data_IF_660431574786
#
_entry.id   IF_660431574786
#
_cell.length_a   1.000
_cell.length_b   1.000
_cell.length_c   1.000
_cell.angle_alpha   90.00
_cell.angle_beta   90.00
_cell.angle_gamma   90.00
#
_symmetry.space_group_name_H-M   'P 1'
#
loop_
_entity.id
_entity.type
_entity.pdbx_description
1 polymer ?
#
# COMPACT_ATOMS: atom_id res chain seq x y z
N UNK A 1 16.48 33.07 9.21
CA UNK A 1 15.60 33.33 10.14
C UNK A 1 14.92 32.07 10.49
N UNK A 2 13.98 32.11 8.99
CA UNK A 2 12.70 31.52 8.72
C UNK A 2 13.53 29.71 8.89
N UNK A 3 14.29 29.87 7.80
CA UNK A 3 15.20 28.33 7.12
C UNK A 3 15.61 27.94 8.50
N UNK A 4 15.94 28.07 9.39
CA UNK A 4 16.39 27.72 10.63
C UNK A 4 15.42 26.69 11.94
N UNK A 5 14.14 27.73 11.57
CA UNK A 5 13.02 27.61 12.38
C UNK A 5 12.28 26.46 11.55
N UNK A 6 12.27 25.92 10.68
CA UNK A 6 11.63 24.79 9.72
C UNK A 6 12.55 23.54 10.03
N UNK A 7 13.91 24.25 10.32
CA UNK A 7 14.52 22.38 10.54
C UNK A 7 14.30 22.14 11.87
N UNK A 8 13.95 22.67 12.91
CA UNK A 8 14.24 22.70 14.16
C UNK A 8 13.01 22.09 14.06
N UNK A 9 11.59 22.58 13.63
CA UNK A 9 10.08 21.74 13.92
C UNK A 9 10.62 20.38 13.39
N UNK A 10 10.62 20.18 12.33
CA UNK A 10 11.31 19.13 11.54
C UNK A 10 11.57 17.89 12.35
N UNK A 11 12.80 18.31 13.05
CA UNK A 11 13.50 17.56 13.87
C UNK A 11 12.63 16.94 15.44
N UNK A 12 12.26 18.08 15.50
CA UNK A 12 11.05 17.90 16.94
C UNK A 12 10.02 16.55 16.50
N UNK A 13 9.51 17.38 15.35
CA UNK A 13 7.76 16.34 14.79
C UNK A 13 9.06 14.74 14.59
N UNK A 14 9.93 14.37 13.99
CA UNK A 14 10.39 13.63 13.90
C UNK A 14 11.29 12.41 14.95
N UNK A 15 11.63 13.24 15.98
CA UNK A 15 11.75 13.00 17.37
C UNK A 15 10.64 12.35 18.27
N UNK A 16 9.27 13.26 18.08
CA UNK A 16 7.78 12.59 18.41
C UNK A 16 7.64 11.73 17.65
N UNK A 17 7.54 11.26 16.56
CA UNK A 17 7.55 10.22 15.82
C UNK A 17 8.34 8.91 16.22
N UNK A 18 9.69 9.09 16.23
CA UNK A 18 10.13 8.15 16.49
C UNK A 18 10.41 7.44 18.11
N UNK A 19 9.90 8.22 19.01
CA UNK A 19 9.37 8.12 20.17
C UNK A 19 8.06 7.08 20.13
N UNK A 20 7.21 7.43 19.39
CA UNK A 20 5.70 6.67 19.18
C UNK A 20 6.02 5.50 18.57
N UNK A 21 6.82 5.18 17.79
CA UNK A 21 7.39 3.75 17.29
C UNK A 21 8.07 2.77 17.80
N UNK A 22 8.74 4.01 19.13
CA UNK A 22 9.72 3.13 20.27
C UNK A 22 8.36 2.54 20.55
N UNK A 23 7.49 2.91 21.38
CA UNK A 23 6.34 2.71 22.07
C UNK A 23 5.31 1.11 21.56
N UNK A 24 5.19 1.97 20.30
CA UNK A 24 4.43 1.26 19.62
C UNK A 24 5.36 -0.54 19.15
N UNK A 25 6.24 -0.30 19.38
CA UNK A 25 7.18 -1.36 19.01
C UNK A 25 6.90 -2.53 20.16
N UNK A 26 7.42 -2.19 21.73
CA UNK A 26 7.44 -2.08 22.90
C UNK A 26 5.89 -3.18 23.24
N UNK A 27 4.51 -2.38 22.50
CA UNK A 27 3.59 -2.79 22.82
C UNK A 27 3.30 -4.11 21.83
N UNK A 28 3.88 -4.39 20.58
CA UNK A 28 3.32 -5.35 19.42
C UNK A 28 4.38 -6.66 20.16
N UNK A 29 5.59 -6.33 20.77
CA UNK A 29 6.17 -6.99 21.16
C UNK A 29 5.68 -8.04 22.52
N UNK A 30 5.04 -7.36 23.41
CA UNK A 30 4.10 -8.26 24.10
C UNK A 30 2.47 -8.67 23.85
N UNK A 31 2.26 -8.24 23.10
CA UNK A 31 1.00 -9.05 22.31
C UNK A 31 1.71 -10.14 21.17
N UNK A 32 2.75 -9.95 20.56
CA UNK A 32 2.69 -10.89 19.68
C UNK A 32 3.37 -12.18 20.53
N UNK A 33 2.60 -13.40 20.20
CA UNK A 33 3.07 -14.57 20.69
C UNK A 33 4.69 -15.18 19.76
N UNK A 34 4.21 -14.99 18.66
CA UNK A 34 4.92 -15.82 17.47
C UNK A 34 6.78 -15.67 17.50
N UNK A 35 7.11 -16.83 17.06
CA UNK A 35 8.91 -16.27 17.27
C UNK A 35 9.21 -15.33 16.21
N UNK A 36 8.86 -15.75 15.02
CA UNK A 36 8.69 -14.89 13.53
C UNK A 36 8.92 -13.40 13.81
N UNK A 37 7.89 -13.33 14.34
CA UNK A 37 7.28 -11.70 14.81
C UNK A 37 8.17 -10.79 15.80
N UNK A 38 8.88 -12.16 16.86
CA UNK A 38 9.90 -11.35 17.67
C UNK A 38 11.09 -10.86 16.84
N UNK A 39 11.33 -11.85 15.97
CA UNK A 39 12.47 -11.43 15.46
C UNK A 39 12.42 -10.09 14.49
N UNK A 40 11.68 -9.68 13.76
CA UNK A 40 11.19 -8.39 13.43
C UNK A 40 10.96 -7.50 14.38
N UNK A 41 10.35 -7.76 15.51
CA UNK A 41 10.08 -6.30 16.20
C UNK A 41 11.52 -6.38 17.01
N UNK A 42 12.97 -7.05 17.01
CA UNK A 42 14.14 -6.80 17.42
C UNK A 42 14.76 -6.12 16.32
N UNK A 43 14.70 -6.82 15.24
CA UNK A 43 15.39 -6.08 13.98
C UNK A 43 14.71 -4.07 13.77
N UNK A 44 13.32 -4.09 14.26
CA UNK A 44 13.02 -2.33 14.12
C UNK A 44 13.63 -1.84 15.43
N UNK A 45 13.69 -2.52 16.67
CA UNK A 45 14.82 -1.87 17.62
C UNK A 45 15.95 -1.12 17.23
N UNK A 46 16.58 -2.20 16.82
CA UNK A 46 18.11 -2.05 16.23
C UNK A 46 17.83 -1.06 15.18
N UNK A 47 17.24 -1.14 14.38
CA UNK A 47 17.07 0.05 13.08
C UNK A 47 16.59 1.46 13.67
N UNK A 48 15.72 1.23 14.69
CA UNK A 48 15.21 2.58 15.23
C UNK A 48 16.23 3.49 16.24
N UNK A 49 17.16 2.87 17.06
CA UNK A 49 18.52 3.36 17.23
C UNK A 49 19.65 3.52 16.32
N UNK A 50 19.15 3.21 15.19
CA UNK A 50 20.39 3.84 13.73
C UNK A 50 19.85 4.93 13.41
N UNK A 51 18.33 4.95 13.64
CA UNK A 51 17.91 6.76 12.92
C UNK A 51 17.40 7.69 14.23
N UNK A 52 17.87 7.45 15.63
CA UNK A 52 17.38 8.32 16.37
C UNK A 52 18.32 9.66 16.14
N UNK A 53 18.94 9.71 15.19
CA UNK A 53 20.18 10.69 14.72
C UNK A 53 19.59 11.32 13.83
N UNK A 54 18.19 12.15 14.02
CA UNK A 54 17.96 13.28 12.83
C UNK A 54 18.66 13.87 12.40
N UNK A 55 19.05 13.63 10.79
CA UNK A 55 19.95 14.62 10.00
C UNK A 55 18.99 16.09 9.81
N UNK A 56 19.84 16.93 9.85
CA UNK A 56 18.99 18.47 9.28
C UNK A 56 18.39 18.40 7.64
N UNK A 57 17.54 18.95 7.54
CA UNK A 57 16.68 19.10 6.18
C UNK A 57 17.83 19.34 4.99
N UNK A 58 18.60 19.91 5.36
CA UNK A 58 19.78 20.43 4.26
C UNK A 58 20.99 19.53 3.99
N UNK A 59 20.83 18.17 4.45
CA UNK A 59 21.88 17.48 4.70
C UNK A 59 21.11 16.18 3.44
N UNK A 60 21.34 16.58 1.90
CA UNK A 60 20.85 15.70 1.10
C UNK A 60 20.96 14.31 1.40
N UNK A 61 22.13 13.53 1.15
CA UNK A 61 22.56 12.13 1.22
C UNK A 61 21.93 11.60 2.21
N UNK A 62 22.54 11.93 3.53
CA UNK A 62 22.64 11.65 5.09
C UNK A 62 20.34 11.72 5.19
N UNK A 63 19.84 12.44 4.75
CA UNK A 63 18.23 12.70 5.42
C UNK A 63 17.67 11.26 3.95
N UNK A 64 18.26 11.01 2.66
CA UNK A 64 17.56 10.12 1.87
C UNK A 64 17.94 8.70 2.76
N UNK A 65 19.05 8.72 3.34
CA UNK A 65 19.66 7.49 4.05
C UNK A 65 18.48 7.34 5.37
N UNK A 66 18.33 8.19 6.02
CA UNK A 66 17.66 8.06 6.86
C UNK A 66 15.93 7.99 6.99
N UNK A 67 15.79 8.32 5.78
CA UNK A 67 14.38 7.84 5.27
C UNK A 67 14.10 6.88 4.75
N UNK A 68 14.77 6.63 4.28
CA UNK A 68 14.86 5.28 3.65
C UNK A 68 14.47 3.95 4.80
N UNK A 69 15.77 4.44 5.55
CA UNK A 69 15.58 2.83 7.01
C UNK A 69 14.93 3.65 7.89
N UNK A 70 13.79 4.27 8.36
CA UNK A 70 13.09 5.02 9.01
C UNK A 70 11.48 4.19 8.06
N UNK A 71 11.53 4.12 6.50
CA UNK A 71 10.46 3.21 6.22
C UNK A 71 10.23 2.00 5.91
N UNK A 72 11.57 1.53 5.90
CA UNK A 72 11.72 0.29 6.65
C UNK A 72 11.42 -0.23 7.89
N UNK A 73 11.49 0.34 8.91
CA UNK A 73 11.09 0.33 10.06
C UNK A 73 9.02 0.46 10.23
N UNK A 74 9.03 1.34 9.44
CA UNK A 74 7.62 1.43 9.44
C UNK A 74 6.60 0.75 8.70
N UNK A 75 7.36 0.16 7.64
CA UNK A 75 6.95 -0.96 7.08
C UNK A 75 6.86 -2.54 7.99
N UNK A 76 7.68 -2.49 8.98
CA UNK A 76 8.19 -3.76 9.77
C UNK A 76 7.21 -3.77 10.86
N UNK A 77 7.00 -2.52 11.05
CA UNK A 77 6.22 -2.69 12.35
C UNK A 77 4.47 -2.85 12.01
N UNK A 78 4.39 -2.28 11.24
CA UNK A 78 3.13 -2.03 10.47
C UNK A 78 2.74 -3.33 10.15
N UNK A 79 3.45 -4.14 9.54
CA UNK A 79 3.59 -5.58 8.85
C UNK A 79 3.00 -6.55 10.19
N UNK A 80 3.55 -6.32 10.88
CA UNK A 80 3.22 -7.28 12.30
C UNK A 80 1.61 -6.82 12.80
N UNK A 81 1.43 -5.53 12.98
CA UNK A 81 0.21 -5.05 13.41
C UNK A 81 -1.47 -5.87 12.13
N UNK A 82 -0.60 -4.92 10.68
CA UNK A 82 -1.97 -6.06 9.70
C UNK A 82 -1.98 -6.90 9.77
N UNK A 83 -0.75 -8.15 10.74
CA UNK A 83 -1.00 -9.72 10.66
C UNK A 83 -2.08 -9.89 11.58
N UNK A 84 -1.33 -9.58 12.65
CA UNK A 84 -2.96 -9.73 14.39
C UNK A 84 -4.27 -8.74 13.46
N UNK A 85 -4.53 -7.78 12.76
CA UNK A 85 -5.55 -7.91 12.23
C UNK A 85 -6.42 -8.75 11.10
N UNK A 86 -6.15 -9.45 10.34
CA UNK A 86 -6.21 -10.51 9.15
C UNK A 86 -6.15 -11.60 9.83
N UNK A 87 -5.57 -12.25 10.91
CA UNK A 87 -5.64 -13.17 12.03
C UNK A 87 -6.70 -12.94 12.70
N UNK A 88 -7.38 -12.40 13.07
CA UNK A 88 -8.54 -12.00 14.07
C UNK A 88 -9.95 -11.67 12.87
N UNK A 89 -9.61 -11.83 11.72
CA UNK A 89 -10.49 -11.51 10.62
C UNK A 89 -11.20 -10.19 10.71
N UNK A 90 -10.32 -9.37 11.40
CA UNK A 90 -10.95 -7.53 11.61
C UNK A 90 -12.26 -8.12 12.65
N UNK A 91 -12.44 -8.63 13.37
CA UNK A 91 -13.90 -9.01 14.14
C UNK A 91 -13.45 -8.02 15.51
N UNK A 92 -12.33 -7.47 15.95
CA UNK A 92 -12.28 -6.01 17.11
C UNK A 92 -13.37 -5.23 16.52
N UNK A 93 -13.77 -4.74 17.95
CA UNK A 93 -14.44 -3.87 17.97
C UNK A 93 -13.48 -2.43 17.34
N UNK A 94 -11.69 -2.53 17.54
CA UNK A 94 -10.67 -1.83 17.21
C UNK A 94 -10.34 -1.58 15.96
N UNK A 95 -11.04 -2.79 14.85
CA UNK A 95 -10.35 -2.29 13.54
C UNK A 95 -9.96 -1.41 12.73
N UNK A 96 -11.18 -1.18 12.74
CA UNK A 96 -11.28 0.40 11.82
C UNK A 96 -9.95 1.44 12.34
N UNK A 97 -10.43 2.04 13.83
CA UNK A 97 -9.32 2.63 14.16
C UNK A 97 -7.97 2.06 14.20
N UNK A 98 -7.93 1.08 14.42
CA UNK A 98 -6.32 0.58 14.08
C UNK A 98 -5.95 0.41 12.38
N UNK A 99 -6.65 -0.15 11.84
CA UNK A 99 -6.29 0.29 10.28
C UNK A 99 -6.11 1.67 10.20
N UNK A 100 -6.88 2.22 10.67
CA UNK A 100 -6.87 3.90 9.63
C UNK A 100 -5.00 4.34 10.79
N UNK A 101 -4.82 3.80 11.79
CA UNK A 101 -3.66 4.46 12.50
C UNK A 101 -2.45 3.83 11.79
N UNK A 102 -2.59 2.11 11.30
CA UNK A 102 -1.38 1.75 10.19
C UNK A 102 -1.22 2.63 9.02
N UNK A 103 -2.11 2.75 8.31
CA UNK A 103 -2.42 3.46 7.13
C UNK A 103 -2.09 5.24 7.11
N UNK A 104 -2.50 5.88 8.59
CA UNK A 104 -1.44 6.97 8.48
C UNK A 104 -0.12 7.23 8.96
N UNK A 105 0.60 6.18 9.46
CA UNK A 105 1.96 5.78 9.70
C UNK A 105 2.89 5.42 8.68
N UNK A 106 2.07 4.24 7.43
CA UNK A 106 2.79 4.16 5.90
C UNK A 106 2.71 5.39 5.07
N UNK A 107 1.47 6.09 5.37
CA UNK A 107 1.64 7.83 4.61
C UNK A 107 2.68 8.81 5.01
N UNK A 108 3.41 8.33 6.09
CA UNK A 108 4.69 8.97 6.75
C UNK A 108 5.79 9.40 6.28
N UNK A 109 6.37 8.66 5.35
CA UNK A 109 7.35 9.09 4.54
C UNK A 109 6.94 9.44 3.25
N UNK A 110 5.42 9.34 2.57
CA UNK A 110 4.83 10.62 1.54
C UNK A 110 4.90 11.69 2.05
N UNK A 111 4.57 11.96 3.55
CA UNK A 111 4.21 12.93 3.90
C UNK A 111 5.33 13.90 3.94
N UNK A 112 7.00 13.29 4.57
CA UNK A 112 7.82 13.70 5.27
C UNK A 112 8.60 14.42 3.83
N UNK A 113 8.31 13.93 2.82
CA UNK A 113 8.70 14.29 1.34
C UNK A 113 9.74 15.84 1.61
N UNK A 114 10.73 15.82 1.81
CA UNK A 114 11.57 16.74 2.52
C UNK A 114 12.33 17.55 1.05
N UNK A 115 12.14 18.46 1.09
CA UNK A 115 12.97 19.21 0.43
C UNK A 115 12.44 19.03 -0.99
N UNK A 116 11.70 19.41 -1.93
CA UNK A 116 11.58 19.91 -3.14
C UNK A 116 11.71 18.28 -4.02
N UNK A 117 11.84 17.70 -3.65
CA UNK A 117 12.64 16.48 -4.26
C UNK A 117 11.92 15.48 -4.72
N UNK A 118 11.17 14.70 -5.83
CA UNK A 118 10.37 13.84 -6.21
C UNK A 118 10.71 12.60 -4.82
N UNK A 119 9.54 12.00 -4.40
CA UNK A 119 9.52 11.00 -3.27
C UNK A 119 10.18 9.92 -4.28
N UNK A 120 10.03 9.70 -5.24
CA UNK A 120 10.44 8.75 -5.95
C UNK A 120 12.41 8.61 -6.37
N UNK A 121 13.00 10.01 -6.09
CA UNK A 121 14.22 10.12 -5.92
C UNK A 121 15.07 10.14 -4.81
N UNK A 122 14.01 10.43 -3.82
CA UNK A 122 14.64 10.49 -2.38
C UNK A 122 14.33 8.99 -2.00
N UNK A 123 13.22 7.80 -1.94
CA UNK A 123 12.67 6.29 -1.12
C UNK A 123 13.17 5.71 -2.54
N UNK A 124 13.00 5.80 -4.14
CA UNK A 124 13.16 5.04 -4.81
C UNK A 124 11.96 4.47 -5.46
N UNK A 125 11.88 3.45 -6.30
CA UNK A 125 10.39 2.79 -7.13
C UNK A 125 10.04 2.00 -5.85
N UNK A 126 10.98 0.83 -5.66
CA UNK A 126 10.52 -0.55 -4.77
C UNK A 126 9.98 0.02 -3.35
N UNK A 127 10.72 0.92 -2.41
CA UNK A 127 10.03 1.75 -1.24
C UNK A 127 8.65 2.17 -1.91
N UNK A 128 8.24 3.46 -2.63
CA UNK A 128 7.07 3.38 -2.86
C UNK A 128 6.19 2.56 -3.15
N UNK A 129 6.62 1.66 -4.28
CA UNK A 129 5.74 0.80 -4.41
C UNK A 129 5.52 -0.16 -3.47
N UNK A 130 5.89 -0.49 -2.55
CA UNK A 130 6.28 -1.31 -1.04
C UNK A 130 4.78 -0.49 -0.44
N UNK A 131 4.72 0.55 -0.42
CA UNK A 131 4.23 1.55 1.09
C UNK A 131 2.78 1.55 0.18
N UNK A 132 2.76 2.27 -1.16
CA UNK A 132 1.20 1.95 -1.94
C UNK A 132 0.74 0.60 -1.96
N UNK A 133 1.12 -0.33 -2.16
CA UNK A 133 1.17 -2.06 -2.17
C UNK A 133 0.28 -2.09 -0.44
N UNK A 134 0.93 -1.90 0.14
CA UNK A 134 0.98 -2.39 1.78
C UNK A 134 -0.56 -1.44 2.44
N UNK A 135 -0.42 -0.33 1.89
CA UNK A 135 -1.76 0.32 1.79
C UNK A 135 -2.93 0.44 1.59
N UNK A 136 -2.75 0.05 -0.10
CA UNK A 136 -3.87 -0.85 -0.80
C UNK A 136 -4.76 -2.16 -0.39
N UNK A 137 -3.50 -3.11 -0.13
CA UNK A 137 -3.61 -4.69 -0.03
C UNK A 137 -4.14 -4.49 1.20
N UNK A 138 -3.89 -3.84 2.37
CA UNK A 138 -4.84 -3.75 4.03
C UNK A 138 -6.61 -3.30 3.55
N UNK A 139 -6.16 -2.40 2.82
CA UNK A 139 -7.91 -1.80 2.63
C UNK A 139 -8.92 -2.90 1.49
N UNK A 140 -8.14 -4.00 1.20
CA UNK A 140 -8.50 -4.91 -0.03
C UNK A 140 -9.47 -5.89 1.40
N UNK A 141 -8.44 -6.25 2.00
CA UNK A 141 -8.37 -7.31 3.10
C UNK A 141 -9.72 -7.05 4.22
N UNK A 142 -9.53 -6.22 4.49
CA UNK A 142 -10.96 -5.52 5.23
C UNK A 142 -11.87 -5.48 4.43
N UNK A 143 -12.16 -4.78 3.04
CA UNK A 143 -12.95 -4.89 2.53
C UNK A 143 -13.49 -6.41 1.85
N UNK A 144 -12.82 -7.34 1.28
CA UNK A 144 -13.09 -8.30 1.21
C UNK A 144 -13.37 -9.16 2.31
N UNK A 145 -13.10 -9.45 3.15
CA UNK A 145 -13.55 -9.82 4.66
C UNK A 145 -14.58 -9.74 5.26
N UNK A 146 -15.57 -8.52 5.01
CA UNK A 146 -16.89 -7.71 5.28
C UNK A 146 -17.89 -8.18 3.56
N UNK A 147 -16.97 -8.29 2.78
CA UNK A 147 -18.10 -8.41 1.66
C UNK A 147 -18.76 -9.96 1.41
N UNK A 148 -17.63 -10.62 1.87
CA UNK A 148 -17.61 -12.15 1.89
C UNK A 148 -18.61 -12.96 3.32
N UNK A 149 -18.69 -11.95 4.21
CA UNK A 149 -19.50 -12.33 5.17
C UNK A 149 -20.65 -11.92 4.91
N UNK A 150 -21.57 -12.80 4.77
CA UNK A 150 -22.96 -12.36 5.02
C UNK A 150 -23.82 -11.75 6.20
N UNK A 151 -23.31 -12.25 7.23
CA UNK A 151 -23.79 -11.71 8.14
C UNK A 151 -22.79 -10.20 9.10
N UNK A 152 -21.92 -10.12 8.52
CA UNK A 152 -21.69 -8.76 8.60
C UNK A 152 -21.42 -7.48 7.33
N UNK A 153 -22.68 -7.96 6.53
CA UNK A 153 -22.77 -6.91 5.91
C UNK A 153 -23.65 -5.83 6.03
N UNK A 154 -24.43 -5.90 7.24
CA UNK A 154 -24.79 -4.70 8.33
C UNK A 154 -23.47 -3.79 8.52
N UNK A 155 -22.83 -4.33 8.90
CA UNK A 155 -21.47 -3.38 9.33
C UNK A 155 -21.00 -2.45 7.80
N UNK A 156 -21.40 -2.64 6.95
CA UNK A 156 -21.04 -1.98 5.58
C UNK A 156 -21.78 -0.80 6.26
N UNK A 157 -20.64 0.63 6.46
CA UNK A 157 -21.28 1.85 6.46
C UNK A 157 -20.08 2.55 5.43
N UNK A 158 -20.00 3.82 5.66
CA UNK A 158 -19.03 4.86 5.55
C UNK A 158 -17.90 4.72 5.50
N UNK A 159 -17.80 4.10 6.59
CA UNK A 159 -15.99 3.62 6.37
C UNK A 159 -15.51 2.58 5.78
N UNK A 160 -16.66 1.77 4.75
CA UNK A 160 -15.94 0.47 4.20
C UNK A 160 -15.81 1.63 2.82
N UNK A 161 -16.97 2.55 2.65
CA UNK A 161 -16.82 3.12 1.28
C UNK A 161 -15.48 4.10 1.40
N UNK A 162 -15.15 4.70 1.82
CA UNK A 162 -13.43 5.32 2.12
C UNK A 162 -12.70 4.54 1.90
N UNK A 163 -12.74 3.10 2.64
CA UNK A 163 -11.61 2.18 2.93
C UNK A 163 -11.42 1.66 1.44
N UNK A 164 -12.61 1.05 0.33
CA UNK A 164 -12.50 0.67 -0.42
C UNK A 164 -11.85 2.20 -1.48
N UNK A 165 -12.64 2.97 -2.01
CA UNK A 165 -11.60 4.06 -2.77
C UNK A 165 -10.41 4.91 -2.62
N UNK A 166 -9.79 4.70 -0.96
CA UNK A 166 -8.58 4.82 -0.34
C UNK A 166 -8.17 3.32 -1.19
N UNK A 167 -8.57 2.30 -1.18
CA UNK A 167 -7.39 1.06 -1.95
C UNK A 167 -7.34 1.33 -2.96
N UNK A 168 -8.45 1.40 -3.76
CA UNK A 168 -8.45 1.91 -4.95
C UNK A 168 -7.30 2.64 -5.49
N UNK A 169 -7.24 4.11 -5.20
CA UNK A 169 -6.32 5.00 -4.57
C UNK A 169 -4.45 4.74 -4.74
N UNK A 170 -4.94 3.99 -3.86
CA UNK A 170 -2.81 3.75 -3.49
C UNK A 170 -2.98 2.29 -4.55
N UNK A 171 -3.79 1.37 -4.82
CA UNK A 171 -3.27 0.11 -5.68
C UNK A 171 -3.17 1.06 -7.13
N UNK A 172 -3.82 1.81 -7.72
CA UNK A 172 -3.28 2.99 -8.64
C UNK A 172 -1.91 3.43 -9.12
N UNK A 173 -1.68 4.19 -7.41
CA UNK A 173 -0.55 4.79 -7.44
C UNK A 173 0.51 3.60 -7.23
N UNK A 174 0.25 2.35 -6.59
CA UNK A 174 1.68 1.61 -7.00
C UNK A 174 1.74 1.12 -8.47
N UNK A 175 0.87 0.58 -9.24
CA UNK A 175 0.58 -0.03 -10.40
C UNK A 175 1.37 1.69 -11.06
N UNK A 176 1.26 2.53 -10.78
CA UNK A 176 2.05 4.26 -11.67
C UNK A 176 3.25 4.23 -11.41
N UNK A 177 3.78 3.58 -10.11
CA UNK A 177 5.07 4.04 -9.81
C UNK A 177 6.51 3.61 -10.58
N UNK A 178 6.50 2.50 -11.50
CA UNK A 178 7.27 2.17 -12.57
C UNK A 178 6.90 2.61 -13.70
N UNK A 179 7.68 2.93 -14.97
CA UNK A 179 7.73 3.09 -15.87
C UNK A 179 7.57 2.00 -17.08
N UNK A 180 6.36 1.92 -17.68
CA UNK A 180 6.35 0.91 -18.48
C UNK A 180 7.52 1.40 -19.17
N UNK A 181 8.19 -0.40 -20.09
CA UNK A 181 8.71 -0.15 -21.54
C UNK A 181 8.67 0.39 -22.18
N UNK A 182 9.58 1.31 -22.64
CA UNK A 182 9.08 2.27 -23.83
C UNK A 182 10.01 1.50 -24.87
N UNK A 183 9.37 1.16 -26.51
CA UNK A 183 9.79 0.70 -27.23
C UNK A 183 11.08 0.72 -28.05
N UNK A 184 11.90 1.77 -27.34
CA UNK A 184 13.36 1.71 -27.40
C UNK A 184 14.59 0.40 -26.71
N UNK A 185 14.03 -0.45 -26.37
CA UNK A 185 15.36 -1.36 -26.05
C UNK A 185 15.45 -2.49 -27.45
N UNK A 186 16.38 -2.19 -28.01
CA UNK A 186 17.37 -2.54 -28.76
C UNK A 186 18.43 -3.91 -28.55
N UNK A 187 18.30 -3.43 -27.29
CA UNK A 187 19.79 -4.42 -26.73
C UNK A 187 19.25 -5.74 -26.29
N UNK A 188 17.87 -5.73 -25.77
CA UNK A 188 17.23 -7.04 -24.86
C UNK A 188 16.79 -8.44 -25.55
N UNK A 189 18.06 -8.70 -26.22
CA UNK A 189 17.95 -9.96 -27.19
C UNK A 189 17.80 -11.26 -26.50
N UNK A 190 17.53 -11.56 -24.86
CA UNK A 190 17.28 -12.89 -24.32
C UNK A 190 15.55 -12.41 -23.22
N UNK A 191 14.98 -11.85 -24.11
CA UNK A 191 13.71 -11.73 -22.69
C UNK A 191 12.71 -12.28 -23.81
N UNK A 192 11.90 -13.99 -23.46
CA UNK A 192 10.99 -14.58 -23.54
C UNK A 192 9.49 -13.28 -23.88
N UNK A 193 9.31 -13.65 -25.03
CA UNK A 193 7.75 -12.66 -25.48
C UNK A 193 7.34 -12.55 -24.54
N UNK A 194 6.24 -13.62 -23.92
CA UNK A 194 5.72 -13.88 -22.73
C UNK A 194 6.22 -12.59 -22.11
N UNK A 195 7.45 -12.74 -21.46
CA UNK A 195 7.69 -11.70 -20.32
C UNK A 195 7.71 -10.14 -20.75
N UNK A 196 7.81 -10.01 -22.26
CA UNK A 196 8.32 -8.55 -22.73
C UNK A 196 6.87 -8.27 -22.90
N UNK A 197 6.01 -8.94 -23.49
CA UNK A 197 4.25 -8.46 -22.83
C UNK A 197 3.96 -7.80 -21.59
N UNK A 198 4.31 -8.86 -20.39
CA UNK A 198 3.98 -8.62 -19.24
C UNK A 198 4.14 -7.56 -18.78
N UNK A 199 5.83 -7.21 -19.30
CA UNK A 199 5.77 -5.87 -18.73
C UNK A 199 5.79 -4.41 -19.62
N UNK A 200 5.29 -4.12 -21.07
CA UNK A 200 4.47 -3.45 -21.59
C UNK A 200 3.42 -2.73 -21.19
N UNK A 201 2.93 -4.45 -20.69
CA UNK A 201 1.77 -4.21 -19.90
C UNK A 201 1.40 -3.74 -18.29
N UNK A 202 2.64 -3.78 -17.82
CA UNK A 202 2.73 -2.81 -16.90
C UNK A 202 3.03 -3.90 -15.47
N UNK A 203 2.86 -5.11 -16.10
CA UNK A 203 2.99 -6.32 -14.66
C UNK A 203 4.34 -6.79 -14.64
N UNK A 204 5.33 -6.52 -13.38
CA UNK A 204 6.58 -6.70 -13.35
C UNK A 204 6.47 -7.60 -11.98
N UNK A 205 5.80 -7.87 -11.41
CA UNK A 205 5.25 -9.51 -10.54
C UNK A 205 4.02 -10.04 -10.24
N UNK A 206 3.67 -10.50 -9.51
CA UNK A 206 2.31 -11.01 -9.50
C UNK A 206 2.04 -10.29 -8.49
N UNK A 207 2.62 -9.55 -7.98
CA UNK A 207 1.97 -8.75 -6.85
C UNK A 207 1.50 -7.04 -7.81
N UNK A 208 1.70 -6.86 -9.00
CA UNK A 208 1.48 -6.14 -9.64
C UNK A 208 -0.27 -7.02 -10.46
N UNK A 209 -0.37 -7.75 -10.36
CA UNK A 209 -1.34 -8.63 -11.47
C UNK A 209 -1.97 -8.47 -10.26
N UNK A 210 -2.17 -9.39 -9.05
CA UNK A 210 -3.05 -8.85 -7.87
C UNK A 210 -3.51 -7.80 -7.60
N UNK A 211 -2.86 -6.96 -7.63
CA UNK A 211 -3.26 -4.96 -7.58
C UNK A 211 -4.53 -4.76 -8.38
N UNK A 212 -3.99 -5.26 -9.56
CA UNK A 212 -5.22 -4.99 -11.11
C UNK A 212 -6.51 -5.64 -10.89
N UNK A 213 -6.30 -6.80 -10.23
CA UNK A 213 -7.61 -7.51 -9.18
C UNK A 213 -8.02 -6.78 -8.48
N UNK A 214 -7.36 -6.67 -7.41
CA UNK A 214 -8.07 -6.14 -6.16
C UNK A 214 -8.57 -4.79 -6.65
N UNK A 215 -8.21 -4.10 -7.32
CA UNK A 215 -8.99 -2.40 -7.62
C UNK A 215 -10.35 -3.32 -8.64
N UNK A 216 -9.99 -3.82 -9.65
CA UNK A 216 -11.63 -4.35 -9.69
C UNK A 216 -12.80 -4.45 -9.21
N UNK A 217 -12.45 -5.73 -7.71
CA UNK A 217 -12.81 -6.00 -6.71
C UNK A 217 -13.44 -4.85 -5.72
N UNK A 218 -12.51 -3.98 -5.10
CA UNK A 218 -12.61 -2.85 -4.76
C UNK A 218 -14.18 -1.77 -5.45
N UNK A 219 -13.92 -1.91 -6.77
CA UNK A 219 -14.54 -1.16 -7.72
C UNK A 219 -15.89 -1.75 -7.44
N UNK A 220 -15.71 -2.95 -7.67
CA UNK A 220 -17.38 -3.45 -7.74
C UNK A 220 -18.01 -3.45 -6.31
N UNK A 221 -17.33 -3.62 -5.19
CA UNK A 221 -17.94 -3.38 -3.84
C UNK A 221 -18.10 -2.26 -3.34
N UNK A 222 -17.79 -1.63 -3.90
CA UNK A 222 -17.86 0.02 -3.90
C UNK A 222 -19.36 0.87 -4.37
N UNK A 223 -19.49 0.31 -5.97
CA UNK A 223 -20.46 0.29 -6.08
C UNK A 223 -21.82 -0.88 -6.07
N UNK A 224 -21.40 -1.62 -5.34
CA UNK A 224 -22.73 -2.52 -5.13
C UNK A 224 -23.48 -2.23 -3.68
N UNK A 225 -22.32 -2.07 -2.57
CA UNK A 225 -22.57 -1.46 -1.02
C UNK A 225 -22.69 -0.10 -1.01
N UNK A 226 -22.02 0.73 -1.61
CA UNK A 226 -21.79 2.15 -1.66
C UNK A 226 -23.74 2.69 -1.84
N UNK A 227 -23.67 3.80 -0.75
CA UNK A 227 -25.18 4.51 -1.04
C UNK A 227 -24.64 5.70 -1.38
N UNK A 228 -23.30 6.16 -2.03
CA UNK A 228 -22.67 7.30 -2.96
C UNK A 228 -23.80 7.82 -3.59
N UNK A 229 -23.94 8.92 -3.41
CA UNK A 229 -24.75 9.62 -4.30
C UNK A 229 -24.26 10.45 -5.39
N UNK A 230 -23.02 10.32 -5.43
CA UNK A 230 -22.48 11.11 -6.55
C UNK A 230 -22.13 10.58 -8.02
N UNK A 231 -23.06 10.65 -8.65
CA UNK A 231 -22.94 9.53 -10.07
C UNK A 231 -21.62 9.81 -10.81
N UNK A 232 -20.50 10.92 -10.82
CA UNK A 232 -19.49 11.10 -11.48
C UNK A 232 -18.41 9.99 -10.71
N UNK A 233 -18.40 10.00 -8.98
CA UNK A 233 -17.78 9.14 -8.50
C UNK A 233 -17.73 7.58 -8.98
N UNK A 234 -19.29 7.21 -8.80
CA UNK A 234 -20.18 5.99 -9.27
C UNK A 234 -19.36 5.49 -10.86
N UNK A 235 -19.12 6.73 -11.58
CA UNK A 235 -18.84 6.85 -13.21
C UNK A 235 -17.24 6.25 -12.61
N UNK A 236 -16.37 7.20 -12.46
CA UNK A 236 -15.28 7.03 -11.94
C UNK A 236 -14.65 5.57 -11.54
N UNK A 237 -15.70 5.29 -10.38
CA UNK A 237 -15.19 3.64 -10.55
C UNK A 237 -15.52 2.53 -11.12
N UNK A 238 -16.68 2.54 -11.70
CA UNK A 238 -17.36 1.65 -13.00
C UNK A 238 -15.76 1.59 -14.51
N UNK A 239 -15.61 3.16 -13.98
CA UNK A 239 -14.44 2.77 -15.57
C UNK A 239 -13.50 2.00 -15.02
N UNK A 240 -12.98 2.85 -13.75
CA UNK A 240 -11.73 1.98 -13.11
C UNK A 240 -11.96 0.61 -13.10
N UNK A 241 -12.93 -0.23 -12.36
CA UNK A 241 -13.17 -0.96 -12.19
C UNK A 241 -13.05 -2.19 -14.20
N UNK A 242 -13.62 -1.99 -14.73
CA UNK A 242 -13.88 -2.62 -15.92
C UNK A 242 -12.91 -2.04 -17.17
N UNK A 243 -11.97 -0.82 -17.01
CA UNK A 243 -10.48 -0.99 -17.20
C UNK A 243 -9.42 -2.13 -16.28
N UNK A 244 -9.43 -2.24 -15.10
CA UNK A 244 -8.54 -3.34 -14.43
C UNK A 244 -8.62 -4.61 -14.47
N UNK A 245 -10.08 -4.97 -14.61
CA UNK A 245 -11.00 -6.58 -14.44
C UNK A 245 -10.40 -6.59 -16.15
N UNK A 246 -10.51 -5.68 -17.37
CA UNK A 246 -10.03 -6.70 -18.75
C UNK A 246 -8.54 -6.18 -18.95
N UNK A 247 -8.21 -6.02 -18.02
CA UNK A 247 -6.36 -6.02 -18.12
C UNK A 247 -5.96 -7.39 -17.24
N UNK A 248 -6.56 -7.37 -15.93
CA UNK A 248 -6.08 -8.62 -15.78
C UNK A 248 -6.98 -9.59 -16.39
N UNK A 249 -7.96 -10.19 -17.09
CA UNK A 249 -8.41 -11.39 -17.93
C UNK A 249 -7.40 -11.18 -18.83
N UNK A 250 -6.85 -10.08 -19.75
CA UNK A 250 -5.80 -10.34 -20.58
C UNK A 250 -4.00 -10.89 -19.91
N UNK A 251 -4.14 -10.27 -19.33
CA UNK A 251 -2.98 -10.74 -18.60
C UNK A 251 -3.05 -12.29 -18.11
N UNK A 252 -3.86 -13.09 -17.33
CA UNK A 252 -4.25 -13.96 -17.06
C UNK A 252 -4.54 -15.40 -18.42
N UNK A 253 -5.25 -15.03 -19.12
CA UNK A 253 -5.90 -15.60 -20.65
C UNK A 253 -4.90 -15.47 -21.12
N UNK A 254 -3.97 -15.02 -21.80
CA UNK A 254 -2.97 -14.74 -22.60
C UNK A 254 -1.53 -15.49 -22.04
N UNK A 255 -0.83 -14.61 -20.92
CA UNK A 255 0.64 -14.84 -20.38
C UNK A 255 0.39 -15.57 -19.35
N UNK A 256 -0.34 -15.38 -18.44
CA UNK A 256 0.12 -16.52 -17.15
C UNK A 256 -0.46 -17.58 -17.08
N UNK A 257 0.04 -18.70 -17.06
CA UNK A 257 -0.22 -19.74 -16.81
C UNK A 257 -0.73 -20.27 -15.11
N UNK A 258 -1.52 -20.69 -15.01
CA UNK A 258 -2.02 -20.78 -13.31
C UNK A 258 -3.07 -19.85 -12.78
N UNK A 259 -3.17 -18.89 -13.51
CA UNK A 259 -4.18 -18.44 -13.04
C UNK A 259 -5.61 -17.78 -13.62
N UNK A 260 -6.63 -17.85 -12.72
CA UNK A 260 -7.88 -17.86 -12.80
C UNK A 260 -8.67 -16.73 -12.78
N UNK A 261 -9.35 -16.11 -14.60
CA UNK A 261 -10.56 -14.94 -14.68
C UNK A 261 -11.12 -15.37 -14.66
N UNK A 262 -12.16 -16.70 -13.84
CA UNK A 262 -13.62 -16.76 -13.71
C UNK A 262 -14.36 -15.56 -13.04
N UNK A 263 -13.63 -15.00 -11.87
CA UNK A 263 -14.47 -13.83 -10.96
C UNK A 263 -13.99 -12.59 -11.26
N UNK A 264 -12.92 -12.63 -12.75
CA UNK A 264 -12.88 -11.42 -13.06
C UNK A 264 -14.13 -11.00 -14.30
N UNK A 265 -14.11 -11.79 -14.85
CA UNK A 265 -15.50 -12.35 -15.98
C UNK A 265 -16.43 -11.63 -15.33
N UNK A 266 -17.26 -12.82 -14.49
CA UNK A 266 -18.20 -12.21 -13.62
C UNK A 266 -18.23 -10.95 -13.33
N UNK A 267 -17.72 -10.65 -12.25
CA UNK A 267 -17.30 -8.86 -11.78
C UNK A 267 -17.58 -8.01 -13.29
N UNK A 268 -16.82 -7.98 -14.44
CA UNK A 268 -17.09 -7.07 -15.27
C UNK A 268 -18.58 -7.22 -15.88
N UNK A 269 -18.89 -8.71 -15.99
CA UNK A 269 -20.49 -8.16 -15.92
C UNK A 269 -21.84 -7.54 -15.16
N UNK A 270 -21.08 -7.79 -13.89
CA UNK A 270 -21.93 -6.77 -12.75
C UNK A 270 -21.70 -4.96 -13.20
N UNK A 271 -20.60 -4.76 -13.41
CA UNK A 271 -19.85 -3.19 -13.70
C UNK A 271 -20.80 -2.31 -14.76
#
# INVERSE_FOLDING_TARGET
>A
MAAKTSDEEFRIECKSLLEDLKRKCDELQNISSLPETSSTLDHCKMTLKSVENVPELSSGESLQKWLKELTKVLLDLTHVEENILVDDGFHAVNSIPRMKDILKVLDIPLRLNVGKNNILEVLGEELVECIHWRIGALCYMYCATLAQDENRQEEIGEDFINIARNGVSYLSRMLATRKCLTEDMSDVSVICEDVYHLLKMGAYSDTHVLAVMYIGELCYWFLKYGHSTDENEKSYMRNVGRKQLRLYIKLTDSYLHGWDSTRAKELLSLL
#
